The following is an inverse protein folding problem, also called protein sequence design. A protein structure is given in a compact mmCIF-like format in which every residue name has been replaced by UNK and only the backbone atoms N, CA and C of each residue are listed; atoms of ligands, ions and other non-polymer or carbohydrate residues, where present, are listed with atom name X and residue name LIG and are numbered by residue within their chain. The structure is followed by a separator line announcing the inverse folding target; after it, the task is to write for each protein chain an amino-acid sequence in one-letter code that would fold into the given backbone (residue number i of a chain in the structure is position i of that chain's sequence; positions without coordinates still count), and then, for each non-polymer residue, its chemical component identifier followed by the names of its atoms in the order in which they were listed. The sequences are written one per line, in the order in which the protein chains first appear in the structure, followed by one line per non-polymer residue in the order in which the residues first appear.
data_IF_431834373160
#
_entry.id   IF_431834373160
#
_cell.length_a   1.000
_cell.length_b   1.000
_cell.length_c   1.000
_cell.angle_alpha   90.00
_cell.angle_beta   90.00
_cell.angle_gamma   90.00
#
_symmetry.space_group_name_H-M   'P 1'
#
loop_
_entity.id
_entity.type
_entity.pdbx_description
1 polymer ?
#
# COMPACT_ATOMS: atom_id res chain seq x y z
N UNK A 1 -21.71 12.74 6.45
CA UNK A 1 -20.86 13.09 6.83
C UNK A 1 -19.06 12.76 6.40
N UNK A 2 -18.67 11.47 6.01
CA UNK A 2 -17.63 11.02 5.88
C UNK A 2 -17.14 10.84 4.36
N UNK A 3 -18.50 10.51 3.23
CA UNK A 3 -18.25 10.90 1.92
C UNK A 3 -17.77 12.30 1.32
N UNK A 4 -17.78 13.61 1.60
CA UNK A 4 -17.63 14.96 1.73
C UNK A 4 -16.56 15.15 1.81
N UNK A 5 -15.85 14.88 2.93
CA UNK A 5 -14.47 15.18 3.24
C UNK A 5 -13.12 14.54 2.28
N UNK A 6 -13.07 13.00 2.12
CA UNK A 6 -12.17 12.58 0.28
C UNK A 6 -13.28 13.02 -0.61
N UNK A 7 -13.90 13.44 -1.04
CA UNK A 7 -14.59 14.73 -1.82
C UNK A 7 -13.61 16.03 -2.08
N UNK A 8 -13.89 16.64 -0.65
CA UNK A 8 -13.53 17.56 -0.24
C UNK A 8 -11.61 17.96 -0.52
N UNK A 9 -11.03 16.85 0.18
CA UNK A 9 -9.86 16.60 -0.02
C UNK A 9 -9.23 16.70 -1.68
N UNK A 10 -10.29 15.50 -2.18
CA UNK A 10 -9.58 15.60 -3.50
C UNK A 10 -9.81 16.42 -4.67
N UNK A 11 -10.87 17.93 -4.21
CA UNK A 11 -10.95 19.03 -5.12
C UNK A 11 -10.06 19.85 -4.57
N UNK A 12 -9.63 20.04 -3.49
CA UNK A 12 -8.62 20.91 -2.86
C UNK A 12 -7.49 20.47 -3.32
N UNK A 13 -7.24 19.01 -3.76
CA UNK A 13 -6.11 18.65 -4.11
C UNK A 13 -5.75 19.20 -5.60
N UNK A 14 -6.81 18.73 -6.34
CA UNK A 14 -6.93 19.16 -7.84
C UNK A 14 -6.68 20.34 -7.68
N UNK A 15 -7.07 21.45 -7.33
CA UNK A 15 -6.91 23.16 -7.42
C UNK A 15 -5.47 23.27 -6.95
N UNK A 16 -4.92 22.37 -6.09
CA UNK A 16 -3.22 22.52 -5.54
C UNK A 16 -2.58 21.92 -6.82
N UNK A 17 -2.60 20.81 -7.40
CA UNK A 17 -2.24 20.23 -8.36
C UNK A 17 -2.18 21.61 -9.57
N UNK A 18 -3.15 22.18 -10.18
CA UNK A 18 -3.21 22.87 -11.26
C UNK A 18 -1.88 24.14 -10.46
N UNK A 19 -2.10 24.22 -9.70
CA UNK A 19 -0.82 25.57 -8.97
C UNK A 19 0.39 24.85 -9.14
N UNK A 20 0.73 23.51 -8.89
CA UNK A 20 2.15 23.38 -8.36
C UNK A 20 2.43 22.59 -9.80
N UNK A 21 1.96 23.05 -11.44
CA UNK A 21 2.31 21.98 -12.50
C UNK A 21 3.41 22.82 -13.09
N UNK A 22 3.81 23.79 -12.40
CA UNK A 22 5.22 24.78 -13.41
C UNK A 22 6.57 24.69 -13.00
N UNK A 23 7.08 23.67 -11.73
CA UNK A 23 8.89 23.45 -11.56
C UNK A 23 9.06 21.92 -11.37
N UNK A 24 10.49 21.86 -12.26
CA UNK A 24 10.89 20.55 -11.73
C UNK A 24 11.47 20.32 -10.60
N UNK A 25 11.31 19.62 -9.80
CA UNK A 25 12.13 19.06 -8.43
C UNK A 25 12.75 18.03 -8.93
N UNK A 26 13.93 18.40 -7.88
CA UNK A 26 14.43 17.14 -7.28
C UNK A 26 14.25 16.25 -6.00
N UNK A 27 13.44 15.13 -6.37
CA UNK A 27 12.69 14.34 -5.17
C UNK A 27 13.44 13.39 -4.75
N UNK A 28 14.14 13.02 -3.20
CA UNK A 28 15.18 12.32 -2.44
C UNK A 28 13.55 11.19 -1.52
N UNK A 29 13.28 9.72 -2.54
CA UNK A 29 12.39 8.92 -1.66
C UNK A 29 13.32 8.13 -0.89
N UNK A 30 13.48 7.93 0.43
CA UNK A 30 13.64 7.11 1.04
C UNK A 30 13.08 6.05 1.40
N UNK A 31 13.23 4.54 1.46
CA UNK A 31 12.76 3.57 1.50
C UNK A 31 13.92 2.38 2.01
N UNK A 32 14.22 2.00 3.02
CA UNK A 32 15.46 1.88 3.20
C UNK A 32 15.23 -0.56 2.94
N UNK A 33 13.89 -0.66 3.48
CA UNK A 33 14.14 -1.80 2.99
C UNK A 33 12.97 -2.56 2.01
N UNK A 34 12.37 -1.41 1.33
CA UNK A 34 11.51 -1.91 0.52
C UNK A 34 11.86 -1.21 -1.34
N UNK A 35 12.47 -1.64 -1.51
CA UNK A 35 13.20 -1.78 -2.95
C UNK A 35 12.11 -1.56 -3.83
N UNK A 36 11.93 -0.68 -4.77
CA UNK A 36 11.16 -0.53 -6.34
C UNK A 36 11.95 -1.26 -7.24
N UNK A 37 12.77 -2.08 -7.03
CA UNK A 37 13.16 -3.16 -7.79
C UNK A 37 13.30 -4.46 -7.53
N UNK A 38 12.36 -4.95 -6.23
CA UNK A 38 12.21 -6.22 -5.88
C UNK A 38 11.47 -6.62 -6.63
N UNK A 39 11.98 -7.91 -6.70
CA UNK A 39 11.10 -8.38 -7.92
C UNK A 39 9.56 -9.10 -6.76
N UNK A 40 8.52 -8.85 -7.53
CA UNK A 40 7.00 -9.15 -6.76
C UNK A 40 7.33 -10.65 -6.04
N UNK A 41 6.75 -10.44 -4.58
CA UNK A 41 6.91 -11.22 -3.33
C UNK A 41 7.79 -11.86 -3.27
N UNK A 42 9.44 -11.45 -3.59
CA UNK A 42 10.74 -11.90 -2.67
C UNK A 42 10.05 -11.23 -1.60
N UNK A 43 10.51 -11.99 -0.37
CA UNK A 43 10.56 -11.67 1.31
C UNK A 43 10.72 -10.01 1.71
N UNK A 44 9.80 -10.03 2.39
CA UNK A 44 8.75 -8.16 2.50
C UNK A 44 8.78 -7.55 1.55
N UNK A 45 8.17 -8.31 -0.03
CA UNK A 45 8.28 -7.56 -0.79
C UNK A 45 6.22 -7.18 -0.27
N UNK A 46 6.04 -6.05 -0.65
CA UNK A 46 4.48 -5.61 -0.16
C UNK A 46 4.15 -4.58 -0.63
N UNK A 47 3.20 -3.67 -0.18
CA UNK A 47 2.42 -2.57 -0.61
C UNK A 47 2.78 -1.46 -0.58
N UNK A 48 4.33 -1.34 0.44
CA UNK A 48 5.52 -0.13 0.42
C UNK A 48 6.15 -0.65 -1.28
N UNK A 49 6.27 -1.66 -1.52
CA UNK A 49 7.25 -1.76 -3.05
C UNK A 49 6.67 -1.15 -3.95
N UNK A 50 4.81 -1.34 -4.16
CA UNK A 50 4.53 -1.19 -4.77
C UNK A 50 4.24 0.65 -5.10
N UNK A 51 4.14 0.97 -3.65
CA UNK A 51 3.60 1.78 -3.61
C UNK A 51 5.10 3.08 -4.05
N UNK A 52 6.34 2.83 -3.52
CA UNK A 52 7.39 3.48 -4.03
C UNK A 52 7.73 3.35 -4.96
N UNK A 53 7.62 2.16 -5.96
CA UNK A 53 7.85 2.30 -7.15
C UNK A 53 6.86 2.98 -8.26
N UNK A 54 5.71 2.79 -7.93
CA UNK A 54 4.32 3.36 -8.63
C UNK A 54 4.72 5.21 -8.47
N UNK A 55 4.68 5.62 -7.27
CA UNK A 55 4.98 7.20 -6.94
C UNK A 55 6.42 7.49 -7.67
N UNK A 56 7.41 6.87 -7.51
CA UNK A 56 8.54 7.24 -8.49
C UNK A 56 8.50 7.70 -9.65
N UNK A 57 7.33 6.46 -10.30
CA UNK A 57 7.17 6.69 -11.85
C UNK A 57 6.18 7.77 -12.18
N UNK A 58 5.21 8.06 -11.59
CA UNK A 58 4.20 9.18 -12.10
C UNK A 58 5.00 10.46 -11.64
N UNK A 59 6.41 10.78 -10.59
CA UNK A 59 6.14 11.66 -10.50
C UNK A 59 7.64 12.19 -11.76
N UNK A 60 8.25 11.26 -11.78
CA UNK A 60 8.85 11.40 -13.47
C UNK A 60 8.44 11.31 -13.89
N UNK A 61 7.17 11.17 -14.83
CA UNK A 61 5.93 11.21 -15.77
C UNK A 61 6.37 12.65 -15.57
N UNK A 62 5.84 12.71 -14.43
CA UNK A 62 5.27 14.91 -14.20
C UNK A 62 6.24 15.52 -14.32
N UNK A 63 7.84 15.09 -14.82
CA UNK A 63 9.06 15.99 -15.16
C UNK A 63 9.82 15.86 -14.12
N UNK A 64 9.38 15.53 -12.94
CA UNK A 64 10.40 15.26 -11.57
C UNK A 64 11.73 14.49 -12.03
N UNK A 65 12.45 14.88 -11.20
CA UNK A 65 14.33 13.89 -11.05
C UNK A 65 13.67 13.18 -9.89
N UNK A 66 13.70 12.18 -9.66
CA UNK A 66 13.38 11.02 -8.49
C UNK A 66 14.54 10.07 -8.23
N UNK A 67 15.36 10.39 -7.35
CA UNK A 67 16.55 9.28 -6.58
C UNK A 67 15.64 8.86 -5.35
N UNK A 68 15.60 7.15 -5.37
CA UNK A 68 15.06 6.51 -4.78
C UNK A 68 16.32 5.64 -3.68
N UNK A 69 16.33 5.58 -2.55
CA UNK A 69 17.58 5.54 -1.84
C UNK A 69 16.80 4.15 -1.06
N UNK A 70 17.79 3.22 -0.89
CA UNK A 70 17.31 1.59 -0.61
C UNK A 70 18.74 1.22 -0.52
N UNK A 71 18.64 -0.17 0.51
CA UNK A 71 19.72 -0.60 1.39
C UNK A 71 20.00 -1.81 0.15
N UNK A 72 21.34 -1.74 0.18
CA UNK A 72 22.36 -2.96 -0.74
C UNK A 72 21.91 -3.89 0.09
N UNK A 73 21.19 -5.04 -0.53
CA UNK A 73 20.95 -6.11 -0.25
C UNK A 73 21.53 -7.21 -0.99
N UNK A 74 22.19 -7.31 -1.76
CA UNK A 74 23.02 -8.46 -2.62
C UNK A 74 24.44 -7.86 -2.65
N UNK A 75 24.92 -8.41 -3.05
CA UNK A 75 26.45 -7.64 -3.30
C UNK A 75 26.71 -7.32 -4.78
N UNK A 76 26.35 -7.89 -5.94
CA UNK A 76 26.06 -7.68 -7.04
C UNK A 76 25.33 -6.42 -7.59
N UNK A 77 24.67 -6.00 -6.67
CA UNK A 77 23.90 -4.29 -7.08
C UNK A 77 24.95 -3.59 -6.91
N UNK A 78 24.92 -2.76 -8.00
CA UNK A 78 25.43 -1.49 -8.57
C UNK A 78 24.72 -0.53 -7.62
N UNK A 79 25.49 0.57 -7.17
CA UNK A 79 25.27 1.50 -6.21
C UNK A 79 24.36 2.68 -6.53
N UNK A 80 24.45 2.92 -7.92
CA UNK A 80 23.36 3.41 -8.72
C UNK A 80 23.04 2.55 -9.74
N UNK A 81 21.61 2.00 -9.56
CA UNK A 81 20.52 1.86 -11.35
C UNK A 81 19.93 2.71 -11.89
N UNK A 82 19.97 3.15 -12.99
CA UNK A 82 19.24 4.01 -13.96
C UNK A 82 18.00 2.95 -14.32
N UNK A 83 17.03 3.33 -13.48
CA UNK A 83 16.06 2.51 -14.09
C UNK A 83 14.95 2.77 -14.86
N UNK A 84 14.45 4.02 -14.77
CA UNK A 84 13.61 4.71 -15.87
C UNK A 84 14.07 6.51 -16.41
N UNK A 85 13.75 6.63 -17.02
CA UNK A 85 14.04 8.05 -17.56
C UNK A 85 13.67 8.89 -16.14
N UNK A 86 14.33 9.67 -15.92
CA UNK A 86 14.54 10.70 -14.53
C UNK A 86 14.36 9.84 -13.22
N UNK A 87 14.27 8.44 -13.17
CA UNK A 87 14.93 7.67 -12.09
C UNK A 87 16.09 7.39 -11.85
N UNK A 88 16.54 7.22 -10.53
CA UNK A 88 17.81 6.55 -10.42
C UNK A 88 17.46 5.57 -8.57
N UNK A 89 17.61 4.47 -8.63
CA UNK A 89 18.11 3.59 -7.75
C UNK A 89 19.26 3.74 -6.77
N UNK A 90 19.26 4.17 -5.55
CA UNK A 90 20.63 4.54 -5.44
C UNK A 90 20.59 3.14 -3.95
N UNK A 91 21.55 2.26 -4.03
CA UNK A 91 21.68 1.54 -3.20
C UNK A 91 22.78 1.19 -2.07
N UNK A 92 22.50 1.31 -1.17
CA UNK A 92 23.39 2.13 0.42
C UNK A 92 23.79 1.18 0.94
N UNK A 93 25.37 1.17 0.77
CA UNK A 93 25.78 0.13 2.11
C UNK A 93 25.83 0.21 3.42
N UNK A 94 24.69 -0.05 3.68
CA UNK A 94 24.43 0.27 5.23
C UNK A 94 24.15 -1.16 5.91
N UNK A 95 25.26 -1.67 6.66
CA UNK A 95 24.94 -3.59 6.97
C UNK A 95 25.45 -4.28 5.74
N UNK A 96 25.52 -5.91 5.79
CA UNK A 96 26.30 -6.49 5.23
C UNK A 96 24.90 -6.86 3.97
N UNK A 97 25.40 -6.79 2.88
CA UNK A 97 25.34 -7.00 1.72
C UNK A 97 24.54 -7.88 1.23
N UNK A 98 23.32 -8.74 1.82
CA UNK A 98 22.80 -9.79 1.89
C UNK A 98 21.12 -9.03 2.93
N UNK A 99 19.84 -10.20 2.30
CA UNK A 99 18.69 -9.53 3.23
C UNK A 99 19.09 -9.94 4.45
N UNK A 100 18.51 -8.67 5.30
CA UNK A 100 18.12 -8.74 6.77
C UNK A 100 16.54 -8.18 6.89
N UNK A 101 16.14 -9.19 7.64
CA UNK A 101 14.97 -8.27 8.09
C UNK A 101 14.33 -7.26 8.71
N UNK A 102 13.70 -6.29 8.31
CA UNK A 102 13.18 -5.15 8.67
C UNK A 102 13.11 -5.17 10.12
N UNK A 103 12.76 -5.88 10.90
CA UNK A 103 12.64 -5.98 12.19
C UNK A 103 14.49 -5.61 12.66
N UNK A 104 15.07 -5.89 12.26
CA UNK A 104 16.47 -6.23 12.80
C UNK A 104 17.21 -5.08 11.51
N UNK A 105 16.66 -4.00 11.57
CA UNK A 105 17.54 -3.18 10.51
C UNK A 105 17.60 -1.73 11.13
N UNK A 106 17.09 -1.62 12.53
CA UNK A 106 17.64 -0.47 13.14
C UNK A 106 18.90 -0.17 13.45
N UNK A 107 19.77 -1.12 13.64
CA UNK A 107 21.48 -0.72 13.97
C UNK A 107 22.08 -0.03 12.77
N UNK A 108 21.73 -0.44 11.42
CA UNK A 108 21.77 0.30 10.23
C UNK A 108 21.57 1.56 9.49
N UNK A 109 20.59 2.14 10.24
CA UNK A 109 19.74 3.20 10.28
C UNK A 109 20.48 4.63 9.58
N UNK A 110 21.83 4.79 11.09
CA UNK A 110 22.77 5.86 11.26
C UNK A 110 24.00 6.05 9.95
N UNK A 111 24.41 4.38 9.64
CA UNK A 111 24.92 4.50 8.31
C UNK A 111 24.47 4.62 7.25
N UNK A 112 23.40 4.32 7.39
CA UNK A 112 22.51 4.44 5.90
C UNK A 112 22.10 6.43 5.79
N UNK A 113 21.82 6.82 6.82
CA UNK A 113 21.83 8.42 6.41
C UNK A 113 23.28 9.20 6.38
N UNK A 114 24.22 8.69 7.01
CA UNK A 114 25.75 9.07 7.33
C UNK A 114 26.04 8.97 5.02
N UNK A 115 25.65 7.64 5.01
CA UNK A 115 25.85 7.72 3.40
C UNK A 115 24.74 8.27 2.58
N UNK A 116 23.84 8.83 2.83
CA UNK A 116 22.65 9.64 1.78
C UNK A 116 23.40 10.97 2.09
N UNK A 117 23.67 11.45 3.42
CA UNK A 117 23.92 12.97 3.41
C UNK A 117 24.79 12.68 2.47
N UNK A 118 26.27 12.01 2.62
CA UNK A 118 27.33 12.71 1.57
C UNK A 118 26.93 12.30 0.09
N UNK A 119 26.09 11.97 -0.26
CA UNK A 119 25.86 10.97 -1.75
C UNK A 119 25.38 12.58 -2.13
N UNK A 120 24.65 12.98 -1.11
CA UNK A 120 23.62 14.17 -1.27
C UNK A 120 24.46 15.53 -1.90
N UNK A 121 24.97 15.78 -0.68
CA UNK A 121 26.21 16.88 -1.07
C UNK A 121 27.09 16.51 -1.94
N UNK A 122 27.36 15.59 -2.79
CA UNK A 122 28.13 15.45 -3.92
C UNK A 122 27.48 15.58 -4.98
N UNK A 123 25.84 15.74 -5.03
CA UNK A 123 25.25 15.72 -6.75
C UNK A 123 25.52 17.68 -6.66
N UNK A 124 25.16 17.71 -8.32
CA UNK A 124 25.39 18.99 -8.75
C UNK A 124 24.18 20.10 -8.63
N UNK A 125 23.10 19.43 -8.14
CA UNK A 125 22.30 20.26 -7.45
C UNK A 125 21.64 19.67 -6.11
N UNK A 126 21.22 20.28 -5.17
CA UNK A 126 20.79 20.33 -4.11
C UNK A 126 18.88 19.19 -4.12
N UNK A 127 18.78 18.41 -3.56
CA UNK A 127 17.25 17.91 -3.10
C UNK A 127 16.71 18.99 -2.75
N UNK A 128 15.20 18.96 -3.44
CA UNK A 128 14.10 19.96 -2.58
C UNK A 128 13.64 19.45 -1.59
N UNK A 129 13.14 18.28 -1.29
CA UNK A 129 12.24 17.68 -0.87
C UNK A 129 12.60 16.42 -0.59
N UNK A 130 12.52 15.69 0.68
CA UNK A 130 12.63 13.97 0.89
C UNK A 130 11.51 13.72 0.96
N UNK A 131 10.89 12.50 0.62
CA UNK A 131 10.38 11.43 0.96
C UNK A 131 10.50 10.45 1.69
N UNK A 132 9.84 10.15 2.90
CA UNK A 132 10.43 8.87 4.02
C UNK A 132 9.57 8.16 4.05
N UNK A 133 9.39 6.67 3.79
CA UNK A 133 8.64 5.53 3.44
C UNK A 133 9.33 4.88 4.87
N UNK A 134 7.84 4.68 5.59
CA UNK A 134 8.24 4.31 6.88
C UNK A 134 9.24 4.73 8.02
N UNK A 135 9.35 3.95 9.54
CA UNK A 135 9.81 5.00 10.44
C UNK A 135 11.42 4.89 10.46
N UNK A 136 12.25 3.72 10.33
CA UNK A 136 13.56 3.79 9.63
C UNK A 136 13.93 5.27 8.78
N UNK A 137 13.23 5.13 7.45
CA UNK A 137 13.18 5.94 6.46
C UNK A 137 13.29 7.14 7.16
N UNK A 138 12.25 7.53 8.04
CA UNK A 138 11.58 8.97 8.59
C UNK A 138 12.74 9.43 9.65
N UNK A 139 13.51 8.27 10.16
CA UNK A 139 14.98 8.80 10.65
C UNK A 139 16.23 9.00 10.29
N UNK A 140 16.32 8.85 9.15
CA UNK A 140 16.91 9.37 7.66
C UNK A 140 16.85 11.00 7.56
N UNK A 141 15.76 10.82 7.17
CA UNK A 141 14.99 11.92 6.42
C UNK A 141 14.95 13.11 7.51
N UNK A 142 14.72 12.98 8.50
CA UNK A 142 15.22 13.68 9.95
C UNK A 142 16.91 14.14 10.30
N UNK A 143 17.73 13.24 9.89
CA UNK A 143 19.24 13.86 9.84
C UNK A 143 18.83 14.31 8.56
N UNK A 144 19.00 14.26 7.33
CA UNK A 144 19.09 14.92 6.06
C UNK A 144 18.31 16.19 6.16
N UNK A 145 17.10 16.51 7.38
CA UNK A 145 16.53 18.06 7.57
C UNK A 145 17.77 18.24 8.88
N UNK A 146 18.26 17.88 9.66
CA UNK A 146 19.38 18.32 10.38
C UNK A 146 20.33 18.87 9.86
N UNK A 147 21.15 18.17 8.51
CA UNK A 147 22.77 18.16 8.54
C UNK A 147 22.45 18.99 7.07
N UNK A 148 21.34 19.17 6.08
CA UNK A 148 21.37 19.73 5.50
C UNK A 148 19.90 20.78 4.83
N UNK A 149 18.99 20.92 5.83
CA UNK A 149 18.07 21.91 5.73
C UNK A 149 17.33 22.04 5.04
N UNK A 150 16.89 20.45 4.59
CA UNK A 150 16.08 19.88 3.71
C UNK A 150 14.88 19.52 4.42
N UNK A 151 13.56 19.87 3.69
CA UNK A 151 11.97 19.64 4.59
C UNK A 151 12.03 18.10 4.50
N UNK A 152 10.57 17.06 4.80
CA UNK A 152 10.09 16.14 4.80
C UNK A 152 9.33 15.92 5.00
N UNK A 153 8.65 14.99 3.87
CA UNK A 153 7.40 14.16 4.58
C UNK A 153 7.28 12.97 4.68
N UNK A 154 6.37 12.51 5.46
CA UNK A 154 6.76 10.53 5.62
C UNK A 154 5.32 9.86 5.51
N UNK A 155 5.44 8.97 4.89
CA UNK A 155 4.20 7.70 5.10
C UNK A 155 4.90 6.59 5.89
N UNK A 156 4.07 6.50 6.79
CA UNK A 156 4.17 5.39 8.00
C UNK A 156 3.70 4.20 6.99
N UNK A 157 2.72 3.90 6.58
CA UNK A 157 2.63 2.59 5.93
C UNK A 157 2.36 1.53 6.75
N UNK A 158 2.46 1.67 8.04
CA UNK A 158 1.76 0.61 8.97
C UNK A 158 2.19 1.52 10.57
N UNK A 159 1.36 1.99 11.33
CA UNK A 159 1.95 2.46 12.87
C UNK A 159 1.99 0.94 13.71
N UNK A 160 3.24 1.71 14.29
CA UNK A 160 3.56 0.31 15.42
C UNK A 160 3.03 0.07 16.96
N UNK A 161 2.11 1.53 17.24
CA UNK A 161 0.59 1.52 18.13
C UNK A 161 -0.38 0.23 17.70
N UNK A 162 -0.85 0.44 16.37
CA UNK A 162 -1.53 0.12 15.55
C UNK A 162 -1.25 -1.19 15.69
N UNK A 163 -0.39 -2.05 15.21
CA UNK A 163 0.23 -3.06 15.36
C UNK A 163 0.56 -3.93 16.32
N UNK A 164 0.87 -3.41 17.49
CA UNK A 164 0.52 -3.66 19.09
C UNK A 164 -0.64 -4.39 19.12
N UNK A 165 -1.93 -3.30 19.12
CA UNK A 165 -3.05 -3.05 19.94
C UNK A 165 -3.67 -4.66 18.65
N UNK A 166 -3.46 -4.53 17.82
CA UNK A 166 -4.28 -6.15 16.98
C UNK A 166 -3.53 -7.37 16.64
N UNK A 167 -1.74 -7.28 16.91
CA UNK A 167 -1.19 -8.28 17.27
C UNK A 167 -0.69 -8.75 18.68
N UNK A 168 -0.66 -8.08 19.61
CA UNK A 168 -0.24 -8.28 20.48
C UNK A 168 1.28 -8.78 20.73
N UNK A 169 1.58 -9.68 21.59
CA UNK A 169 2.59 -10.14 21.49
C UNK A 169 4.04 -10.83 20.26
N UNK A 170 2.92 -10.84 19.05
CA UNK A 170 3.04 -11.46 17.98
C UNK A 170 4.02 -10.28 17.45
N UNK A 171 3.85 -9.13 17.80
CA UNK A 171 4.83 -8.25 16.92
C UNK A 171 6.04 -8.38 17.71
N UNK A 172 6.98 -8.35 16.39
CA UNK A 172 8.29 -8.68 16.69
C UNK A 172 9.26 -7.27 16.53
N UNK A 173 8.60 -5.94 16.46
CA UNK A 173 9.42 -4.79 16.25
C UNK A 173 9.63 -4.26 17.49
N UNK A 174 11.05 -3.73 17.78
CA UNK A 174 11.32 -3.14 18.80
C UNK A 174 10.07 -2.21 19.51
N UNK A 175 10.13 -1.99 20.93
CA UNK A 175 9.28 -0.82 21.58
C UNK A 175 9.80 0.02 21.24
N UNK A 176 10.90 0.88 21.25
CA UNK A 176 11.69 1.51 20.97
C UNK A 176 10.81 2.74 19.72
N UNK A 177 10.09 1.70 18.54
CA UNK A 177 9.50 1.98 17.52
C UNK A 177 8.45 3.26 17.80
N UNK A 178 7.89 2.97 18.67
CA UNK A 178 6.19 4.09 18.52
C UNK A 178 6.74 5.17 19.32
N UNK A 179 8.27 5.25 19.87
CA UNK A 179 8.76 6.13 20.88
C UNK A 179 9.46 7.05 19.37
N UNK A 180 9.94 6.17 18.58
CA UNK A 180 10.62 6.91 17.12
C UNK A 180 9.88 7.68 16.01
N UNK A 181 8.24 6.99 16.18
CA UNK A 181 7.23 7.45 15.31
C UNK A 181 6.70 8.30 15.78
N UNK A 182 6.36 8.66 17.44
CA UNK A 182 6.34 9.96 17.95
C UNK A 182 7.00 11.02 17.20
N UNK A 183 8.51 10.87 17.66
CA UNK A 183 9.48 12.26 17.36
C UNK A 183 9.16 12.62 15.63
N UNK A 184 9.26 11.75 15.28
CA UNK A 184 8.90 11.64 13.10
C UNK A 184 7.92 12.95 13.63
N UNK A 185 7.10 12.53 13.71
CA UNK A 185 5.47 13.11 13.75
C UNK A 185 5.66 14.00 13.95
N UNK A 186 6.14 14.98 14.98
CA UNK A 186 6.69 16.09 15.58
C UNK A 186 7.68 16.94 14.88
N UNK A 187 8.45 16.08 14.17
CA UNK A 187 9.65 16.51 13.34
C UNK A 187 8.96 16.61 11.76
N UNK A 188 8.70 16.05 11.13
CA UNK A 188 7.89 16.33 9.76
C UNK A 188 7.24 17.48 9.39
N UNK A 189 7.65 17.98 8.35
CA UNK A 189 6.65 18.96 7.84
C UNK A 189 5.74 18.90 7.62
N UNK A 190 5.23 17.69 6.82
CA UNK A 190 4.06 17.06 6.71
C UNK A 190 3.73 15.59 7.18
N UNK A 191 2.83 14.77 7.51
CA UNK A 191 2.81 13.53 7.77
C UNK A 191 1.74 13.36 6.46
N UNK A 192 1.62 12.01 5.66
CA UNK A 192 0.99 11.42 4.98
C UNK A 192 -0.01 10.06 5.60
N UNK A 193 -1.53 10.14 5.67
CA UNK A 193 -1.93 9.27 6.44
C UNK A 193 -2.52 8.62 4.96
N UNK A 194 -2.58 7.13 4.88
CA UNK A 194 -3.11 6.74 3.76
C UNK A 194 -4.80 6.41 3.87
N UNK A 195 -5.18 7.19 4.98
CA UNK A 195 -6.81 6.78 5.06
C UNK A 195 -7.31 7.60 6.37
N UNK A 196 -8.69 7.94 6.10
CA UNK A 196 -8.85 8.62 7.55
C UNK A 196 -9.11 7.63 8.50
N UNK A 197 -8.74 6.81 9.05
CA UNK A 197 -8.54 5.69 9.61
C UNK A 197 -7.19 6.22 10.56
N UNK A 198 -6.42 6.17 9.12
CA UNK A 198 -4.83 6.37 9.50
C UNK A 198 -4.42 7.81 10.56
N UNK A 199 -4.70 8.39 9.96
CA UNK A 199 -5.25 9.77 10.21
C UNK A 199 -5.76 9.54 11.80
N UNK A 200 -6.53 9.43 12.35
CA UNK A 200 -7.78 9.00 13.69
C UNK A 200 -6.44 8.82 14.08
N UNK A 201 -5.53 7.46 13.95
CA UNK A 201 -4.78 6.61 15.00
C UNK A 201 -3.29 7.52 15.11
N UNK A 202 -3.30 8.44 13.95
CA UNK A 202 -2.01 9.12 14.37
C UNK A 202 -2.06 9.96 15.18
N UNK A 203 -3.79 10.68 15.13
CA UNK A 203 -3.86 11.50 16.23
C UNK A 203 -4.15 10.81 17.68
N UNK A 204 -4.72 10.38 17.53
CA UNK A 204 -5.33 9.36 18.88
C UNK A 204 -4.17 8.84 19.47
N UNK A 205 -3.48 8.04 19.31
CA UNK A 205 -2.25 7.32 19.53
C UNK A 205 -1.21 7.84 19.63
N UNK A 206 -0.66 8.87 18.67
CA UNK A 206 0.79 9.46 19.00
C UNK A 206 0.49 10.82 19.35
N UNK A 207 -0.89 11.76 18.98
CA UNK A 207 -0.46 13.10 19.28
C UNK A 207 0.04 13.89 18.45
N UNK A 208 -0.23 13.11 16.95
CA UNK A 208 0.16 14.23 15.57
C UNK A 208 -0.54 15.24 15.86
N UNK A 209 -0.11 16.69 15.61
CA UNK A 209 -1.03 17.65 15.43
C UNK A 209 -1.99 17.28 13.60
N UNK A 210 -2.99 17.77 14.04
CA UNK A 210 -4.31 17.63 12.70
C UNK A 210 -3.79 18.26 11.72
N UNK A 211 -3.24 19.72 11.55
CA UNK A 211 -2.64 20.31 10.40
C UNK A 211 -1.19 20.06 9.79
N UNK A 212 -0.89 18.91 10.43
CA UNK A 212 0.45 18.31 10.05
C UNK A 212 0.04 16.96 9.05
N UNK A 213 -1.22 16.63 8.97
CA UNK A 213 -1.61 15.16 8.47
C UNK A 213 -2.63 15.68 7.08
N UNK A 214 -2.00 14.89 6.04
CA UNK A 214 -2.61 15.21 5.20
C UNK A 214 -3.45 13.86 4.50
N UNK A 215 -4.15 13.37 3.77
CA UNK A 215 -5.08 12.58 3.67
C UNK A 215 -4.24 12.62 2.05
N UNK A 216 -3.70 11.33 1.84
CA UNK A 216 -3.27 11.11 0.05
C UNK A 216 -3.33 8.98 0.11
N UNK A 217 -4.37 8.61 -0.46
CA UNK A 217 -4.73 7.19 -0.43
C UNK A 217 -2.77 6.53 -1.36
N UNK A 218 -3.28 5.16 -1.54
CA UNK A 218 -2.22 4.49 -2.47
C UNK A 218 -3.15 4.61 -3.78
N UNK A 219 -2.76 3.74 -4.77
CA UNK A 219 -3.18 3.68 -5.70
C UNK A 219 -3.02 2.28 -6.51
N UNK A 220 -3.60 2.18 -8.10
CA UNK A 220 -3.39 1.07 -8.61
C UNK A 220 -3.12 1.97 -10.60
N UNK A 221 -2.44 1.25 -10.98
CA UNK A 221 -2.16 1.30 -11.98
C UNK A 221 -3.01 1.19 -13.62
N UNK A 222 -4.00 2.40 -14.13
CA UNK A 222 -4.85 1.56 -14.75
C UNK A 222 -4.11 0.88 -16.42
N UNK A 223 -2.60 1.12 -16.71
CA UNK A 223 -1.94 0.47 -17.42
C UNK A 223 -1.37 -0.90 -17.60
N UNK A 224 -1.86 -1.14 -16.02
CA UNK A 224 -1.74 -3.00 -15.80
C UNK A 224 -2.73 -3.38 -15.24
N UNK A 225 -3.84 -2.64 -14.99
CA UNK A 225 -5.23 -3.25 -14.54
C UNK A 225 -6.37 -2.83 -14.84
N UNK A 226 -7.52 -3.34 -15.95
CA UNK A 226 -8.71 -3.03 -16.25
C UNK A 226 -9.62 -4.84 -16.29
N UNK A 227 -10.50 -4.37 -16.24
CA UNK A 227 -11.56 -5.94 -16.83
C UNK A 227 -11.06 -6.31 -17.97
N UNK A 228 -11.49 -7.66 -17.86
CA UNK A 228 -11.01 -8.88 -19.21
C UNK A 228 -12.27 -9.51 -18.91
N UNK A 229 -13.20 -9.82 -19.91
CA UNK A 229 -14.12 -10.49 -20.38
C UNK A 229 -14.15 -11.87 -19.37
N UNK A 230 -14.82 -11.92 -18.13
CA UNK A 230 -14.64 -13.51 -17.47
C UNK A 230 -14.40 -15.09 -18.64
N UNK A 231 -15.04 -15.30 -19.48
CA UNK A 231 -14.36 -16.30 -20.09
C UNK A 231 -12.99 -16.53 -19.90
N UNK A 232 -12.89 -15.25 -21.10
CA UNK A 232 -11.09 -14.96 -21.12
C UNK A 232 -10.54 -15.24 -20.45
N UNK A 233 -10.49 -13.94 -19.24
CA UNK A 233 -9.42 -14.65 -17.73
C UNK A 233 -9.81 -16.37 -17.39
N UNK A 234 -10.74 -16.32 -17.26
CA UNK A 234 -10.68 -18.22 -16.68
C UNK A 234 -10.31 -19.00 -17.64
N UNK A 235 -10.61 -18.85 -18.90
CA UNK A 235 -9.57 -19.92 -19.86
C UNK A 235 -7.96 -19.45 -19.89
N UNK A 236 -7.95 -18.28 -19.76
CA UNK A 236 -6.11 -18.03 -19.56
C UNK A 236 -5.55 -19.15 -18.18
N UNK A 237 -6.52 -18.76 -17.80
CA UNK A 237 -6.27 -19.70 -15.77
C UNK A 237 -6.43 -20.76 -15.98
N UNK A 238 -6.90 -21.76 -16.80
CA UNK A 238 -7.56 -22.99 -16.59
C UNK A 238 -8.46 -23.19 -15.49
N UNK A 239 -9.31 -22.24 -14.94
CA UNK A 239 -10.71 -21.96 -14.41
C UNK A 239 -11.73 -22.45 -15.30
N UNK A 240 -12.92 -23.17 -14.17
CA UNK A 240 -13.82 -23.65 -14.82
C UNK A 240 -15.44 -22.57 -14.84
N UNK A 241 -15.32 -22.53 -15.92
CA UNK A 241 -16.63 -21.06 -16.01
C UNK A 241 -17.82 -21.47 -15.43
N UNK A 242 -18.35 -22.29 -14.98
CA UNK A 242 -19.55 -22.50 -14.07
C UNK A 242 -19.39 -22.21 -12.40
N UNK A 243 -18.55 -22.22 -11.95
CA UNK A 243 -18.38 -22.30 -10.81
C UNK A 243 -18.53 -20.77 -10.04
N UNK A 244 -18.67 -20.36 -8.60
CA UNK A 244 -18.66 -19.14 -8.08
C UNK A 244 -17.29 -18.81 -7.48
N UNK A 245 -16.23 -18.27 -7.90
CA UNK A 245 -15.45 -17.95 -7.66
C UNK A 245 -14.95 -16.92 -7.01
N UNK A 246 -14.45 -17.16 -5.50
CA UNK A 246 -14.34 -15.91 -4.54
C UNK A 246 -12.14 -15.87 -4.86
N UNK A 247 -11.88 -14.86 -4.86
CA UNK A 247 -10.62 -14.43 -4.87
C UNK A 247 -9.84 -13.78 -4.08
N UNK A 248 -8.78 -14.48 -3.06
CA UNK A 248 -8.16 -13.71 -2.09
C UNK A 248 -6.74 -13.33 -2.41
N UNK A 249 -5.72 -12.13 -2.35
CA UNK A 249 -4.69 -11.88 -2.78
C UNK A 249 -4.04 -11.34 -2.11
N UNK A 250 -2.78 -11.97 -1.43
CA UNK A 250 -2.15 -10.79 -0.47
C UNK A 250 -0.90 -11.91 0.00
N UNK A 251 -0.09 -11.08 0.95
CA UNK A 251 0.65 -11.88 1.87
C UNK A 251 0.09 -13.15 2.53
N UNK A 252 0.74 -14.18 2.69
CA UNK A 252 0.12 -15.11 3.57
C UNK A 252 0.87 -14.73 5.14
N UNK A 253 0.33 -14.06 5.31
CA UNK A 253 0.36 -13.32 6.97
C UNK A 253 -0.50 -13.52 8.00
N UNK A 254 -0.70 -14.34 9.33
CA UNK A 254 -1.92 -14.41 9.84
C UNK A 254 -3.65 -13.44 9.87
N UNK A 255 -2.54 -12.14 10.00
CA UNK A 255 -3.49 -10.82 10.37
C UNK A 255 -3.84 -10.36 8.85
N UNK A 256 -3.65 -10.88 7.62
CA UNK A 256 -4.35 -11.30 6.37
C UNK A 256 -5.95 -11.38 6.41
N UNK A 257 -6.14 -12.70 7.23
CA UNK A 257 -7.15 -13.10 7.78
C UNK A 257 -7.76 -14.07 6.53
N UNK A 258 -6.42 -14.60 5.88
CA UNK A 258 -6.86 -15.31 4.83
C UNK A 258 -7.75 -16.78 5.64
N UNK A 259 -7.48 -17.41 6.99
CA UNK A 259 -8.34 -18.35 7.39
C UNK A 259 -10.21 -17.91 7.54
N UNK A 260 -10.13 -16.89 7.93
CA UNK A 260 -11.86 -16.18 7.74
C UNK A 260 -12.13 -16.31 6.19
N UNK A 261 -11.68 -15.85 5.35
CA UNK A 261 -12.53 -16.46 4.09
C UNK A 261 -11.98 -17.63 3.74
N UNK A 262 -11.28 -19.16 4.28
CA UNK A 262 -11.38 -20.01 3.91
C UNK A 262 -12.94 -20.71 4.55
N UNK A 263 -13.05 -20.27 6.24
CA UNK A 263 -14.32 -20.04 6.93
C UNK A 263 -15.21 -19.90 6.26
N UNK A 264 -15.89 -18.74 5.64
CA UNK A 264 -16.30 -18.15 4.92
C UNK A 264 -17.27 -18.59 3.76
N UNK A 265 -15.94 -19.16 3.18
CA UNK A 265 -16.36 -19.91 1.75
C UNK A 265 -16.65 -21.65 1.85
N UNK A 266 -16.70 -22.26 3.41
CA UNK A 266 -16.86 -23.37 3.60
C UNK A 266 -18.52 -23.21 4.33
N UNK A 267 -18.49 -22.07 4.75
CA UNK A 267 -20.06 -22.00 5.10
C UNK A 267 -21.03 -21.41 4.04
N UNK A 268 -20.02 -20.73 2.82
CA UNK A 268 -21.15 -20.66 1.59
C UNK A 268 -21.39 -22.21 0.95
N UNK A 269 -20.41 -22.86 0.75
CA UNK A 269 -20.81 -23.91 0.33
C UNK A 269 -21.91 -25.15 1.17
N UNK A 270 -21.40 -25.23 2.52
CA UNK A 270 -21.93 -25.97 3.19
C UNK A 270 -23.55 -25.71 3.89
N UNK A 271 -23.45 -24.37 4.31
CA UNK A 271 -25.33 -23.57 4.40
C UNK A 271 -25.96 -23.16 3.34
N UNK A 272 -25.01 -22.93 2.26
CA UNK A 272 -25.94 -21.71 1.28
C UNK A 272 -25.91 -22.77 -0.16
N UNK A 273 -25.16 -24.17 -0.31
CA UNK A 273 -25.48 -25.05 -1.62
C UNK A 273 -24.82 -24.30 -2.58
N UNK A 274 -23.75 -23.40 -2.63
CA UNK A 274 -23.31 -22.58 -3.49
C UNK A 274 -22.00 -23.59 -3.74
N UNK A 275 -21.76 -24.17 -5.33
CA UNK A 275 -20.40 -24.66 -5.80
C UNK A 275 -19.21 -23.70 -6.01
N UNK A 276 -18.70 -23.02 -4.67
CA UNK A 276 -17.74 -22.28 -4.97
C UNK A 276 -16.35 -22.91 -4.90
N UNK A 277 -15.13 -21.72 -5.51
CA UNK A 277 -14.61 -22.15 -5.28
C UNK A 277 -13.16 -20.94 -4.82
N UNK A 278 -12.21 -21.28 -4.00
CA UNK A 278 -11.46 -20.29 -3.28
C UNK A 278 -10.30 -19.99 -4.02
N UNK A 279 -9.77 -19.15 -4.68
CA UNK A 279 -8.48 -18.60 -5.27
C UNK A 279 -7.77 -18.22 -4.11
N UNK A 280 -6.70 -18.24 -3.66
CA UNK A 280 -5.80 -17.62 -2.58
C UNK A 280 -4.73 -17.31 -3.61
N UNK A 281 -3.99 -16.43 -3.92
CA UNK A 281 -3.21 -15.92 -4.53
C UNK A 281 -2.15 -14.95 -3.74
N UNK A 282 -0.88 -15.53 -3.56
CA UNK A 282 0.39 -14.81 -3.29
C UNK A 282 0.97 -16.09 -1.56
N UNK A 283 2.17 -16.33 -1.34
CA UNK A 283 2.66 -16.36 -0.66
C UNK A 283 3.82 -17.33 -1.46
N UNK A 284 4.42 -17.45 -0.38
CA UNK A 284 5.95 -18.34 -1.39
C UNK A 284 5.51 -19.48 -0.99
N UNK A 285 5.25 -20.99 -2.18
CA UNK A 285 5.28 -22.09 -1.79
C UNK A 285 6.38 -22.78 -1.91
N UNK A 286 7.60 -22.14 -1.87
CA UNK A 286 9.06 -22.90 -1.56
C UNK A 286 9.42 -23.04 -0.48
N UNK A 287 8.33 -23.16 0.95
CA UNK A 287 8.79 -23.38 2.02
C UNK A 287 9.72 -22.70 3.17
N UNK A 288 10.74 -21.42 2.36
CA UNK A 288 11.46 -20.95 3.03
C UNK A 288 11.11 -19.61 3.82
N UNK A 289 10.92 -19.58 4.84
CA UNK A 289 10.24 -18.30 5.83
C UNK A 289 9.04 -18.53 6.34
N UNK A 290 8.23 -17.65 6.98
CA UNK A 290 7.23 -17.76 7.61
C UNK A 290 5.71 -17.67 6.91
N UNK A 291 6.30 -17.62 5.77
CA UNK A 291 5.00 -17.75 4.53
C UNK A 291 4.39 -18.88 4.35
N UNK A 292 5.62 -20.46 4.97
CA UNK A 292 5.49 -21.87 4.32
C UNK A 292 4.64 -22.30 5.83
N UNK A 293 5.02 -21.53 7.31
CA UNK A 293 4.56 -22.15 8.65
C UNK A 293 3.10 -21.68 8.18
N UNK A 294 2.65 -20.25 7.43
CA UNK A 294 0.88 -20.17 7.37
C UNK A 294 0.38 -20.54 6.56
N UNK A 295 0.94 -20.86 5.30
CA UNK A 295 0.20 -21.78 4.36
C UNK A 295 0.14 -23.19 4.81
N UNK A 296 0.77 -24.23 4.94
CA UNK A 296 0.68 -25.04 5.83
C UNK A 296 -0.73 -25.07 7.21
N UNK A 297 -0.64 -24.03 7.73
CA UNK A 297 -1.68 -23.76 8.53
C UNK A 297 -3.05 -23.60 7.71
N UNK A 298 -2.92 -22.69 7.21
CA UNK A 298 -4.28 -22.50 5.78
C UNK A 298 -4.96 -23.82 5.62
N UNK A 299 -4.04 -24.54 4.87
CA UNK A 299 -4.50 -25.54 4.20
C UNK A 299 -4.93 -26.98 5.25
N UNK A 300 -4.19 -27.09 6.78
CA UNK A 300 -5.25 -27.55 7.58
C UNK A 300 -6.36 -26.92 7.92
N UNK A 301 -6.50 -25.99 7.96
CA UNK A 301 -8.26 -25.47 7.98
C UNK A 301 -8.65 -25.54 6.58
N UNK A 302 -8.58 -25.68 5.53
CA UNK A 302 -9.30 -25.66 4.35
C UNK A 302 -9.83 -27.46 4.77
N UNK A 303 -8.93 -28.23 4.82
CA UNK A 303 -9.24 -30.08 5.16
C UNK A 303 -9.97 -30.15 6.24
N UNK A 304 -9.65 -29.63 7.55
CA UNK A 304 -10.70 -29.59 8.38
C UNK A 304 -12.02 -29.40 8.17
N UNK A 305 -12.03 -28.03 7.46
CA UNK A 305 -13.51 -27.66 6.88
C UNK A 305 -14.31 -28.64 5.90
N UNK A 306 -13.39 -29.94 5.39
CA UNK A 306 -13.96 -30.60 4.41
C UNK A 306 -14.27 -30.01 2.85
N UNK A 307 -13.04 -28.56 2.33
CA UNK A 307 -13.47 -28.13 0.99
C UNK A 307 -12.19 -27.78 1.00
N UNK A 308 -11.02 -28.62 1.39
CA UNK A 308 -9.44 -28.48 0.36
C UNK A 308 -9.09 -28.78 -1.04
N UNK A 309 -10.42 -29.33 -1.75
CA UNK A 309 -10.43 -29.72 -2.92
C UNK A 309 -11.22 -28.21 -3.96
N UNK A 310 -11.49 -27.61 -2.85
CA UNK A 310 -12.56 -26.39 -3.78
C UNK A 310 -11.40 -25.06 -3.22
N UNK A 311 -10.17 -25.20 -2.38
CA UNK A 311 -9.31 -23.80 -2.61
C UNK A 311 -7.91 -24.41 -3.24
N UNK A 312 -7.57 -23.69 -4.07
CA UNK A 312 -6.51 -23.22 -4.94
C UNK A 312 -5.53 -22.77 -4.40
N UNK A 313 -4.40 -22.70 -3.52
CA UNK A 313 -3.66 -22.07 -3.25
C UNK A 313 -2.18 -22.05 -4.92
N UNK A 314 -1.79 -20.71 -5.02
CA UNK A 314 -1.66 -20.72 -6.36
C UNK A 314 0.01 -19.98 -6.27
N UNK A 315 0.21 -19.96 -5.00
CA UNK A 315 1.43 -19.38 -4.63
C UNK A 315 1.43 -17.81 -5.29
N UNK A 316 2.57 -17.32 -5.12
CA UNK A 316 3.37 -15.99 -5.65
C UNK A 316 2.82 -16.04 -7.09
N UNK A 317 2.44 -14.58 -8.11
CA UNK A 317 2.12 -14.71 -9.08
C UNK A 317 2.68 -13.12 -9.77
N UNK A 318 3.31 -13.63 -11.05
CA UNK A 318 3.59 -12.37 -11.76
C UNK A 318 2.73 -11.18 -11.89
N UNK A 319 2.79 -9.89 -11.42
CA UNK A 319 2.53 -8.55 -11.82
C UNK A 319 1.67 -8.68 -13.06
N UNK A 320 1.99 -8.83 -13.77
CA UNK A 320 1.56 -9.01 -15.61
C UNK A 320 -0.30 -9.94 -15.46
N UNK A 321 0.21 -10.98 -14.76
CA UNK A 321 -1.17 -12.07 -14.74
C UNK A 321 -2.52 -11.53 -13.42
N UNK A 322 -2.10 -10.81 -12.78
CA UNK A 322 -2.87 -10.50 -11.88
C UNK A 322 -4.22 -9.92 -12.02
N UNK A 323 -4.50 -9.16 -13.46
CA UNK A 323 -5.21 -8.73 -14.12
C UNK A 323 -6.58 -9.96 -14.34
N UNK A 324 -5.96 -10.97 -14.58
CA UNK A 324 -6.60 -12.21 -15.14
C UNK A 324 -7.31 -12.90 -14.24
N UNK A 325 -6.46 -13.24 -12.91
CA UNK A 325 -6.95 -13.66 -11.80
C UNK A 325 -8.18 -12.39 -11.12
N UNK A 326 -7.70 -11.25 -10.92
CA UNK A 326 -8.68 -10.44 -10.40
C UNK A 326 -10.17 -10.43 -11.82
N UNK A 327 -10.19 -10.48 -13.05
CA UNK A 327 -11.37 -10.17 -13.81
C UNK A 327 -12.21 -11.35 -13.73
N UNK A 328 -10.94 -12.92 -13.42
CA UNK A 328 -11.99 -13.98 -13.53
C UNK A 328 -12.49 -14.80 -12.20
N UNK A 329 -12.66 -13.68 -11.39
CA UNK A 329 -13.37 -13.72 -10.02
C UNK A 329 -14.47 -13.25 -10.19
N UNK A 330 -15.44 -13.82 -9.30
CA UNK A 330 -17.20 -13.45 -9.58
C UNK A 330 -16.80 -12.66 -8.32
N UNK A 331 -16.27 -12.67 -7.01
CA UNK A 331 -16.05 -11.27 -5.85
C UNK A 331 -14.90 -11.80 -5.33
N UNK A 332 -13.87 -10.52 -4.87
CA UNK A 332 -12.81 -10.39 -4.01
C UNK A 332 -13.10 -10.29 -2.72
N UNK A 333 -12.69 -11.21 -1.77
CA UNK A 333 -12.94 -11.33 -0.56
C UNK A 333 -11.61 -10.54 0.34
N UNK A 334 -11.45 -9.62 1.32
CA UNK A 334 -10.02 -9.36 1.69
C UNK A 334 -10.55 -9.11 3.61
N UNK A 335 -10.19 -10.01 4.38
CA UNK A 335 -10.78 -9.59 5.71
C UNK A 335 -9.46 -9.75 6.94
N UNK A 336 -8.55 -8.32 6.53
CA UNK A 336 -7.43 -8.42 7.67
C UNK A 336 -8.21 -7.78 8.77
N UNK A 337 -7.03 -8.25 9.91
CA UNK A 337 -7.16 -7.71 11.47
C UNK A 337 -7.23 -6.20 11.24
N UNK A 338 -5.94 -5.59 10.77
CA UNK A 338 -5.75 -4.25 10.79
C UNK A 338 -5.33 -4.21 9.08
N UNK A 339 -5.38 -3.03 8.26
CA UNK A 339 -4.97 -3.03 6.84
C UNK A 339 -4.70 -1.12 6.63
N UNK A 340 -3.71 -0.59 6.62
CA UNK A 340 -3.47 0.82 6.90
C UNK A 340 -4.24 1.34 5.35
N UNK A 341 -3.99 0.71 4.31
CA UNK A 341 -4.81 1.32 3.28
C UNK A 341 -5.78 -0.42 2.67
N UNK A 342 -5.09 -0.89 1.48
CA UNK A 342 -5.52 -1.99 1.06
C UNK A 342 -5.72 -1.70 -0.44
N UNK A 343 -4.36 -1.75 -0.83
CA UNK A 343 -4.35 -1.49 -2.21
C UNK A 343 -5.15 -3.07 -2.80
N UNK A 344 -5.66 -4.02 -2.68
CA UNK A 344 -5.62 -5.22 -3.23
C UNK A 344 -7.22 -5.11 -3.68
N UNK A 345 -7.89 -4.76 -2.59
CA UNK A 345 -9.22 -4.55 -2.77
C UNK A 345 -9.85 -2.89 -4.07
N UNK A 346 -8.67 -2.03 -4.32
CA UNK A 346 -8.92 -1.00 -4.85
C UNK A 346 -8.61 -1.80 -6.27
N UNK A 347 -7.28 -2.73 -6.77
CA UNK A 347 -6.58 -3.09 -7.65
C UNK A 347 -7.87 -4.38 -8.27
N UNK A 348 -8.92 -4.98 -6.91
CA UNK A 348 -9.90 -5.65 -7.36
C UNK A 348 -11.67 -4.53 -8.32
N UNK A 349 -11.40 -3.66 -7.64
CA UNK A 349 -12.49 -2.37 -8.05
C UNK A 349 -12.10 -1.78 -9.39
N UNK A 350 -11.12 -1.61 -9.78
CA UNK A 350 -10.48 -1.33 -11.29
C UNK A 350 -10.53 -2.54 -12.39
N UNK A 351 -10.51 -3.54 -11.80
CA UNK A 351 -10.97 -4.95 -12.77
C UNK A 351 -12.85 -5.29 -12.74
N UNK A 352 -13.43 -4.23 -12.26
CA UNK A 352 -14.98 -4.25 -12.07
C UNK A 352 -15.46 -5.41 -11.04
N UNK A 353 -14.58 -5.92 -10.15
CA UNK A 353 -15.24 -6.67 -9.16
C UNK A 353 -15.36 -6.32 -7.80
N UNK A 354 -16.79 -6.71 -7.39
CA UNK A 354 -17.28 -6.50 -6.10
C UNK A 354 -16.30 -6.53 -5.08
N UNK A 355 -16.57 -6.13 -3.78
CA UNK A 355 -15.36 -6.50 -2.68
C UNK A 355 -16.27 -6.46 -1.37
N UNK A 356 -16.25 -7.90 -0.51
CA UNK A 356 -16.33 -8.11 0.23
C UNK A 356 -15.09 -7.92 1.06
N UNK A 357 -15.39 -7.19 2.06
CA UNK A 357 -14.13 -6.68 2.62
C UNK A 357 -14.16 -6.13 4.19
N UNK A 358 -13.17 -6.46 5.16
CA UNK A 358 -13.29 -6.43 6.30
C UNK A 358 -13.43 -4.49 7.28
N UNK A 359 -14.71 -4.41 7.75
CA UNK A 359 -14.30 -2.72 8.30
C UNK A 359 -13.20 -2.46 8.82
N UNK A 360 -12.11 -2.42 8.44
CA UNK A 360 -11.31 -1.96 9.34
C UNK A 360 -10.35 -0.94 8.25
N UNK A 361 -9.43 0.26 8.82
CA UNK A 361 -8.60 0.80 8.29
C UNK A 361 -8.89 1.24 7.15
N UNK A 362 -8.15 1.42 5.89
CA UNK A 362 -8.22 2.05 4.91
C UNK A 362 -9.74 1.35 4.12
N UNK A 363 -9.66 -0.22 4.18
CA UNK A 363 -10.93 -0.45 3.41
C UNK A 363 -12.16 -0.40 3.56
N UNK A 364 -12.51 0.26 4.64
CA UNK A 364 -13.95 1.00 5.08
C UNK A 364 -13.88 2.42 4.67
N UNK A 365 -12.99 2.86 3.89
CA UNK A 365 -13.39 3.73 3.26
C UNK A 365 -13.09 3.62 1.62
N UNK A 366 -12.07 3.16 1.01
CA UNK A 366 -12.15 2.60 -0.49
C UNK A 366 -13.76 2.04 -0.84
N UNK A 367 -13.88 1.32 -0.10
CA UNK A 367 -15.15 0.29 -0.05
C UNK A 367 -16.65 0.92 0.43
N UNK A 368 -17.21 1.34 -1.01
CA UNK A 368 -18.95 2.08 -0.22
C UNK A 368 -19.79 1.11 -0.15
N UNK A 369 -20.10 0.71 1.35
CA UNK A 369 -21.06 -0.41 1.54
C UNK A 369 -21.94 -0.44 1.04
N UNK A 370 -22.82 -1.62 0.86
CA UNK A 370 -23.98 -1.58 -0.19
C UNK A 370 -23.64 -0.93 -2.12
N UNK A 371 -22.54 -0.41 -2.28
CA UNK A 371 -22.86 0.48 -3.70
C UNK A 371 -21.77 -0.07 -4.14
N UNK A 372 -20.29 -0.08 -3.97
CA UNK A 372 -19.01 -0.90 -4.75
C UNK A 372 -18.83 -2.13 -3.97
N UNK A 373 -19.41 -2.64 -2.97
CA UNK A 373 -18.87 -3.93 -2.43
C UNK A 373 -19.72 -4.10 -1.22
N UNK A 374 -19.73 -5.04 0.38
CA UNK A 374 -19.77 -4.96 0.91
C UNK A 374 -18.76 -4.56 2.36
N UNK A 375 -18.99 -4.26 3.25
CA UNK A 375 -18.24 -4.42 4.67
C UNK A 375 -18.46 -4.97 5.46
N UNK A 376 -18.10 -6.19 6.07
CA UNK A 376 -18.26 -7.05 7.30
C UNK A 376 -17.34 -7.01 8.87
N UNK A 377 -17.18 -7.72 9.63
CA UNK A 377 -16.54 -7.47 10.60
C UNK A 377 -15.73 -8.24 10.81
N UNK A 378 -15.05 -7.68 10.96
CA UNK A 378 -13.27 -8.48 10.96
C UNK A 378 -12.99 -9.75 11.82
N UNK A 379 -12.55 -10.65 11.22
CA UNK A 379 -12.80 -12.19 12.06
C UNK A 379 -14.15 -12.94 12.14
N UNK A 380 -15.42 -12.35 11.11
CA UNK A 380 -16.75 -13.20 10.79
C UNK A 380 -16.44 -13.63 9.77
N UNK A 381 -16.47 -14.82 9.59
CA UNK A 381 -16.47 -15.81 8.53
C UNK A 381 -18.35 -15.86 8.18
N UNK A 382 -19.07 -15.65 8.79
CA UNK A 382 -20.57 -16.07 8.80
C UNK A 382 -21.39 -14.11 8.38
N UNK A 383 -21.12 -13.58 8.64
CA UNK A 383 -21.01 -12.36 7.84
C UNK A 383 -20.49 -12.16 6.65
N UNK A 384 -19.47 -12.81 6.09
CA UNK A 384 -18.48 -12.50 4.63
C UNK A 384 -19.60 -13.59 3.90
N UNK A 385 -19.53 -14.79 4.91
CA UNK A 385 -20.56 -16.20 4.08
C UNK A 385 -21.83 -15.34 3.47
N UNK A 386 -22.68 -14.90 4.05
CA UNK A 386 -23.83 -14.42 3.76
C UNK A 386 -23.65 -13.08 2.82
N UNK A 387 -22.94 -12.07 2.79
CA UNK A 387 -22.70 -11.34 1.59
C UNK A 387 -22.31 -12.02 0.37
N UNK A 388 -21.42 -13.01 0.68
CA UNK A 388 -21.05 -13.92 -1.01
C UNK A 388 -22.56 -14.82 -1.41
N UNK A 389 -23.19 -14.84 -0.70
CA UNK A 389 -24.28 -15.98 -1.13
C UNK A 389 -25.02 -14.69 -1.42
N UNK A 390 -25.29 -13.65 -1.07
CA UNK A 390 -26.25 -12.60 -1.33
C UNK A 390 -25.84 -11.72 -2.67
N UNK A 391 -24.62 -12.22 -3.24
CA UNK A 391 -23.86 -11.30 -4.52
C UNK A 391 -23.75 -12.87 -5.29
N UNK A 392 -23.99 -14.04 -4.88
CA UNK A 392 -24.03 -15.18 -5.78
C UNK A 392 -25.75 -15.43 -6.41
N UNK A 393 -26.94 -15.15 -5.66
CA UNK A 393 -28.15 -14.97 -5.63
C UNK A 393 -28.25 -13.93 -6.57
N UNK A 394 -27.70 -12.71 -6.76
CA UNK A 394 -28.13 -11.68 -7.52
C UNK A 394 -26.98 -11.09 -8.24
N UNK A 395 -26.42 -11.82 -9.45
CA UNK A 395 -25.62 -11.65 -10.44
C UNK A 395 -25.24 -10.21 -10.76
N UNK A 396 -26.94 -9.65 -11.54
CA UNK A 396 -26.98 -8.26 -11.33
C UNK A 396 -26.30 -7.37 -10.29
N UNK A 397 -26.29 -7.78 -9.37
CA UNK A 397 -25.89 -6.77 -7.81
C UNK A 397 -24.77 -6.67 -7.88
N UNK A 398 -24.26 -8.45 -8.03
CA UNK A 398 -22.17 -8.43 -8.33
C UNK A 398 -21.74 -7.04 -9.66
N UNK A 399 -22.50 -7.36 -10.60
CA UNK A 399 -21.98 -6.75 -11.47
C UNK A 399 -22.08 -5.17 -11.66
N UNK A 400 -22.99 -4.75 -11.16
CA UNK A 400 -23.34 -2.97 -11.00
C UNK A 400 -22.99 -2.73 -9.74
N UNK A 401 -22.44 -3.59 -8.56
CA UNK A 401 -20.63 -2.81 -7.60
C UNK A 401 -19.99 -3.44 -8.37
N UNK A 402 -19.65 -4.08 -9.04
CA UNK A 402 -18.11 -4.11 -9.55
C UNK A 402 -18.01 -3.12 -10.51
N UNK A 403 -19.21 -2.63 -11.50
CA UNK A 403 -18.77 -1.03 -12.18
C UNK A 403 -18.71 -0.08 -11.70
N UNK A 404 -19.49 0.05 -10.39
CA UNK A 404 -19.30 1.37 -9.24
C UNK A 404 -18.08 1.60 -8.86
N UNK A 405 -17.59 0.09 -8.20
CA UNK A 405 -16.55 0.49 -7.74
C UNK A 405 -15.15 0.16 -8.99
N UNK A 406 -15.41 0.28 -9.89
CA UNK A 406 -14.41 0.69 -11.41
C UNK A 406 -14.23 2.20 -11.34
N UNK A 407 -15.86 2.53 -11.39
CA UNK A 407 -15.45 4.35 -11.78
C UNK A 407 -14.99 5.16 -10.65
N UNK A 408 -15.57 4.46 -9.10
CA UNK A 408 -14.52 5.28 -7.97
C UNK A 408 -13.15 5.00 -7.73
N UNK A 409 -12.83 3.69 -8.29
CA UNK A 409 -11.15 3.74 -8.49
C UNK A 409 -10.45 4.29 -9.45
N UNK A 410 -11.10 4.51 -10.42
CA UNK A 410 -10.26 5.04 -11.75
C UNK A 410 -10.56 6.83 -10.91
N UNK A 411 -11.72 7.64 -10.54
CA UNK A 411 -11.84 8.83 -10.25
C UNK A 411 -10.85 9.31 -9.34
N UNK A 412 -10.35 7.92 -8.02
CA UNK A 412 -10.03 8.60 -6.77
C UNK A 412 -8.62 7.88 -6.43
N UNK A 413 -8.74 6.78 -7.26
CA UNK A 413 -6.93 5.72 -6.97
C UNK A 413 -6.50 5.28 -7.81
N UNK A 414 -6.28 6.24 -8.68
CA UNK A 414 -4.85 6.03 -9.49
C UNK A 414 -3.62 6.57 -8.97
N UNK A 415 -2.60 5.94 -9.49
CA UNK A 415 -0.99 6.35 -9.05
C UNK A 415 -0.95 7.92 -9.24
N UNK A 416 -1.75 8.19 -10.50
CA UNK A 416 -1.56 9.13 -11.23
C UNK A 416 -2.13 10.41 -10.42
N UNK A 417 -3.10 10.16 -9.46
CA UNK A 417 -3.94 11.43 -8.74
C UNK A 417 -3.33 11.59 -7.66
N UNK A 418 -2.90 9.81 -6.71
CA UNK A 418 -1.76 10.07 -5.89
C UNK A 418 -0.64 11.10 -6.05
N UNK A 419 -0.08 10.69 -7.14
CA UNK A 419 1.56 11.97 -7.56
C UNK A 419 1.07 13.21 -7.13
N UNK A 420 0.17 13.46 -8.07
CA UNK A 420 0.13 14.49 -8.69
C UNK A 420 -0.78 15.17 -6.62
N UNK A 421 -1.63 14.45 -6.02
CA UNK A 421 -1.89 15.06 -4.62
C UNK A 421 -0.55 15.41 -3.80
N UNK A 422 0.43 14.47 -4.12
CA UNK A 422 1.79 14.51 -2.88
C UNK A 422 2.65 15.83 -3.77
N UNK A 423 2.64 15.79 -5.04
CA UNK A 423 3.74 17.40 -5.72
C UNK A 423 2.70 17.96 -5.32
N UNK A 424 1.39 18.05 -5.06
CA UNK A 424 0.91 19.23 -4.39
C UNK A 424 1.51 19.75 -3.12
N UNK A 425 0.89 18.94 -2.22
CA UNK A 425 2.09 18.84 -0.33
C UNK A 425 3.34 18.66 -0.57
N UNK A 426 3.99 18.25 -1.61
CA UNK A 426 5.42 19.28 -1.65
C UNK A 426 5.96 20.38 -2.16
N UNK A 427 4.41 21.16 -2.77
CA UNK A 427 4.70 22.65 -3.20
C UNK A 427 4.31 23.14 -1.40
N UNK A 428 3.60 22.78 -1.28
CA UNK A 428 2.85 23.55 -0.20
C UNK A 428 3.84 23.55 1.04
N UNK A 429 4.28 22.31 1.34
CA UNK A 429 5.97 22.20 2.30
C UNK A 429 7.00 23.00 1.41
N UNK A 430 6.98 23.19 0.56
CA UNK A 430 8.29 23.98 -0.17
C UNK A 430 8.03 25.36 0.05
N UNK A 431 7.22 26.12 -0.02
CA UNK A 431 6.33 27.54 -0.06
C UNK A 431 6.34 27.87 1.51
N UNK A 432 6.20 27.15 2.36
CA UNK A 432 6.22 27.45 3.93
C UNK A 432 7.43 27.19 4.31
N UNK A 433 8.68 26.88 3.92
CA UNK A 433 10.01 26.69 4.16
C UNK A 433 10.49 27.54 3.33
N UNK A 434 10.36 28.76 2.47
CA UNK A 434 10.71 29.67 1.95
C UNK A 434 10.75 30.32 3.33
N UNK A 435 11.65 31.11 3.32
CA UNK A 435 11.45 32.72 4.12
C UNK A 435 10.80 33.93 3.80
N UNK A 436 10.34 34.53 4.51
CA UNK A 436 9.33 35.52 3.92
C UNK A 436 9.78 36.70 3.11
N UNK A 437 9.92 36.98 1.86
CA UNK A 437 10.55 37.54 1.06
C UNK A 437 10.54 39.04 1.74
N UNK A 438 11.76 39.58 2.48
CA UNK A 438 11.60 40.64 3.07
C UNK A 438 10.95 41.95 2.53
N UNK A 439 9.75 42.06 3.45
CA UNK A 439 8.62 43.06 2.56
C UNK A 439 9.66 44.49 1.89
N UNK A 440 9.11 44.53 0.44
CA UNK A 440 9.86 45.47 0.12
C UNK A 440 9.56 47.28 0.63
N UNK A 441 10.38 47.58 1.20
CA UNK A 441 10.61 48.99 1.71
C UNK A 441 9.84 49.92 0.52
N UNK A 442 8.83 50.23 1.10
CA UNK A 442 8.51 51.64 0.26
C UNK A 442 9.54 52.74 0.14
N UNK A 443 9.86 53.47 -1.16
CA UNK A 443 10.79 54.35 -0.68
C UNK A 443 9.80 55.61 -0.22
N UNK A 444 9.66 56.34 0.52
CA UNK A 444 9.66 57.60 1.13
C UNK A 444 9.86 58.60 0.11
#
# INVERSE_FOLDING_TARGET
MKLNEVEAAANVAAALAAKAAGARRRIAIISDHASPLAAPGSVDCGGQNVYVAQLARELARAGHLVDVFTRRDAPEQRQIAHWLDNIRVIHVPAGPPRYVPKEQMLPHVDAFARHVTRFARRQPAAYDIVHANFFMSGMVAQHLKTALGLPFVITFHALGRVRRLAQGTADTFPTERMRIEAALMRAADRIIAECPQDRHDMERLYGAPHSRIAITPCGFSPDELWPVPMPEARARLGLDEGRFIVLQLGRMVPRKGVDTVIQGVAMLRHRYGVDAQLLVVGGDTGGHGGDGLELARLRSVAADLGIAAHVRFTGQQPRAVLRDYYSAANVFASTPWYEPFGITPVEAMACARPVVGAEVGGIKSTVNDGVTGFLVPSRDPAALADRLARLHRHPELARAMGEAGRRRACEHYTWRHVAAQLAAIYADVLDTARPAAPAAAYPN
#
